data_IF_230688539560
#
_entry.id   IF_230688539560
#
_cell.length_a   1.000
_cell.length_b   1.000
_cell.length_c   1.000
_cell.angle_alpha   90.00
_cell.angle_beta   90.00
_cell.angle_gamma   90.00
#
_symmetry.space_group_name_H-M   'P 1'
#
loop_
_entity.id
_entity.type
_entity.pdbx_description
1 polymer ?
#
# COMPACT_ATOMS: atom_id res chain seq x y z
N UNK A 1 5.85 -4.71 -5.30
CA UNK A 1 5.15 -3.97 -4.40
C UNK A 1 5.58 -2.65 -4.72
N UNK A 2 6.64 -2.09 -5.06
CA UNK A 2 7.12 -0.63 -5.35
C UNK A 2 6.26 0.19 -6.91
N UNK A 3 6.64 -1.17 -8.00
CA UNK A 3 5.68 -0.75 -9.29
C UNK A 3 4.35 -0.65 -8.44
N UNK A 4 3.31 -0.87 -8.07
CA UNK A 4 1.92 -0.86 -7.80
C UNK A 4 1.33 0.41 -6.64
N UNK A 5 2.89 0.74 -6.19
CA UNK A 5 2.20 2.21 -5.70
C UNK A 5 2.62 3.31 -6.01
N UNK A 6 3.72 2.66 -7.21
CA UNK A 6 3.82 3.97 -8.39
C UNK A 6 2.89 3.96 -9.11
N UNK A 7 2.29 2.73 -9.66
CA UNK A 7 1.01 2.85 -10.40
C UNK A 7 -0.31 3.37 -9.75
N UNK A 8 -0.85 3.22 -8.74
CA UNK A 8 -1.57 3.59 -7.24
C UNK A 8 -1.77 5.16 -7.43
N UNK A 9 -0.52 6.00 -7.33
CA UNK A 9 0.02 6.81 -7.04
C UNK A 9 -0.79 8.11 -8.82
N UNK A 10 -0.05 7.39 -9.61
CA UNK A 10 -0.23 7.67 -11.16
C UNK A 10 -1.44 7.65 -11.54
N UNK A 11 -2.52 6.87 -11.18
CA UNK A 11 -3.70 6.40 -11.64
C UNK A 11 -4.81 6.51 -11.14
N UNK A 12 -4.88 6.35 -9.82
CA UNK A 12 -6.12 6.03 -8.79
C UNK A 12 -6.14 7.61 -7.89
N UNK A 13 -5.32 7.64 -7.19
CA UNK A 13 -5.20 9.33 -6.38
C UNK A 13 -5.70 10.13 -7.11
N UNK A 14 -6.72 11.36 -6.66
CA UNK A 14 -6.77 12.36 -6.95
C UNK A 14 -6.72 13.34 -5.99
N UNK A 15 -7.31 13.28 -5.33
CA UNK A 15 -6.86 15.10 -4.10
C UNK A 15 -5.39 14.98 -3.39
N UNK A 16 -5.28 14.04 -2.55
CA UNK A 16 -4.32 14.19 -1.57
C UNK A 16 -3.44 12.95 -1.35
N UNK A 17 -3.00 12.72 -2.71
CA UNK A 17 -1.99 11.42 -2.55
C UNK A 17 -1.19 11.21 -1.08
N UNK A 18 -0.42 12.49 -0.86
CA UNK A 18 0.37 12.06 0.12
C UNK A 18 -0.22 11.32 1.37
N UNK A 19 -1.60 11.47 1.68
CA UNK A 19 -2.62 11.00 2.77
C UNK A 19 -2.26 9.24 2.69
N UNK A 20 -1.88 9.05 1.60
CA UNK A 20 -1.93 7.18 1.23
C UNK A 20 -0.60 6.73 1.13
N UNK A 21 0.68 7.85 0.03
CA UNK A 21 1.59 7.73 -0.29
C UNK A 21 2.52 8.32 0.59
N UNK A 22 4.07 7.99 1.55
CA UNK A 22 4.76 8.89 1.94
C UNK A 22 6.27 8.58 1.48
N UNK A 23 6.62 9.82 0.59
CA UNK A 23 7.96 9.43 0.06
C UNK A 23 7.77 8.33 -1.01
N UNK A 24 8.83 7.14 -0.65
CA UNK A 24 8.66 6.24 -1.92
C UNK A 24 7.61 4.85 -1.35
N UNK A 25 6.95 4.45 0.18
CA UNK A 25 6.32 3.38 0.74
C UNK A 25 4.67 4.00 1.44
N UNK A 26 4.03 3.32 1.64
CA UNK A 26 2.68 3.83 1.80
C UNK A 26 2.54 4.53 3.01
N UNK A 27 1.69 5.57 3.21
CA UNK A 27 2.09 6.35 4.72
C UNK A 27 1.87 5.68 6.36
N UNK A 28 2.61 5.84 7.04
CA UNK A 28 2.45 5.27 8.21
C UNK A 28 0.74 5.34 9.52
N UNK A 29 0.33 4.62 9.50
CA UNK A 29 -1.09 4.16 9.74
C UNK A 29 -1.87 3.56 8.79
N UNK A 30 -1.70 3.18 7.74
CA UNK A 30 -2.19 2.77 6.79
C UNK A 30 -1.22 0.83 6.85
N UNK A 31 -2.04 -0.25 7.31
CA UNK A 31 -1.74 -1.55 7.12
C UNK A 31 -1.78 -1.88 5.54
N UNK A 32 -0.82 -3.17 5.20
CA UNK A 32 -0.89 -3.50 4.06
C UNK A 32 -1.33 -5.20 4.60
N UNK A 33 -2.11 -5.92 3.40
CA UNK A 33 -2.35 -7.34 3.42
C UNK A 33 -1.93 -8.04 2.42
N UNK A 34 -1.21 -8.76 1.85
CA UNK A 34 -1.23 -9.54 0.85
C UNK A 34 -1.50 -11.01 1.28
N UNK A 35 -2.78 -11.51 0.89
CA UNK A 35 -3.49 -12.61 0.65
C UNK A 35 -3.79 -12.53 2.10
N UNK A 36 -4.21 -11.41 2.76
CA UNK A 36 -4.88 -11.95 4.34
C UNK A 36 -3.48 -11.82 5.44
N UNK A 37 -2.31 -11.89 4.39
CA UNK A 37 -0.75 -11.63 5.32
C UNK A 37 -0.27 -10.43 5.25
N UNK A 38 0.62 -9.97 6.62
CA UNK A 38 0.95 -8.75 6.68
C UNK A 38 2.27 -8.85 5.96
N UNK A 39 2.36 -7.76 5.10
CA UNK A 39 3.28 -7.40 4.16
C UNK A 39 4.90 -7.31 4.78
N UNK A 40 4.49 -6.93 6.30
CA UNK A 40 6.39 -6.90 7.16
C UNK A 40 6.59 -8.02 7.06
N UNK A 41 5.63 -9.41 6.90
CA UNK A 41 6.68 -10.66 7.01
C UNK A 41 6.89 -11.31 5.35
N UNK A 42 6.11 -10.32 4.31
CA UNK A 42 6.10 -10.58 2.75
C UNK A 42 7.52 -9.93 2.19
N UNK A 43 8.33 -9.28 2.79
CA UNK A 43 9.54 -7.94 2.41
C UNK A 43 9.02 -7.23 1.79
N UNK A 44 7.88 -6.30 2.14
CA UNK A 44 7.27 -5.12 1.95
C UNK A 44 7.16 -4.43 0.77
N UNK A 45 8.19 -3.46 0.16
CA UNK A 45 8.12 -3.25 -0.91
C UNK A 45 9.20 -3.94 -1.95
N UNK A 46 9.74 -4.78 -1.42
CA UNK A 46 10.46 -5.90 -2.21
C UNK A 46 9.89 -7.01 -2.05
N UNK A 47 8.61 -7.39 -2.02
CA UNK A 47 7.83 -8.13 -2.40
C UNK A 47 7.10 -8.25 -4.06
N UNK A 48 7.75 -9.61 -4.57
CA UNK A 48 7.24 -9.36 -6.00
C UNK A 48 5.49 -9.91 -6.42
N UNK A 49 4.65 -8.94 -6.81
CA UNK A 49 3.78 -9.67 -7.06
C UNK A 49 3.22 -10.91 -8.11
N UNK A 50 2.38 -11.57 -7.78
CA UNK A 50 2.55 -12.54 -7.98
C UNK A 50 0.69 -12.19 -9.17
N UNK A 51 0.14 -13.01 -10.20
CA UNK A 51 -0.82 -13.74 -10.58
C UNK A 51 -2.12 -13.97 -9.63
N UNK A 52 -3.05 -13.19 -9.55
CA UNK A 52 -4.35 -13.45 -8.55
C UNK A 52 -3.39 -12.84 -7.04
N UNK A 53 -3.28 -12.18 -6.85
CA UNK A 53 -2.59 -11.11 -5.53
C UNK A 53 -4.06 -10.34 -4.74
N UNK A 54 -4.44 -11.04 -4.12
CA UNK A 54 -5.03 -10.00 -3.24
C UNK A 54 -4.50 -9.23 -1.99
N UNK A 55 -4.18 -7.59 -2.62
CA UNK A 55 -3.88 -6.50 -2.23
C UNK A 55 -4.32 -5.37 -1.63
N UNK A 56 -4.71 -5.33 0.08
CA UNK A 56 -5.69 -4.21 1.16
C UNK A 56 -5.02 -3.96 1.70
N UNK A 57 -5.49 -2.50 1.33
CA UNK A 57 -4.74 -1.44 2.48
C UNK A 57 -5.60 -0.85 3.42
N UNK A 58 -5.43 -1.15 4.21
CA UNK A 58 -6.55 -0.07 5.48
C UNK A 58 -5.90 0.63 6.47
N UNK A 59 -6.67 1.96 6.26
CA UNK A 59 -6.17 2.77 6.92
C UNK A 59 -6.59 2.80 8.43
N UNK A 60 -5.77 2.55 9.28
CA UNK A 60 -6.15 2.25 10.59
C UNK A 60 -6.00 3.59 11.02
N UNK A 61 -5.92 4.58 10.94
CA UNK A 61 -5.79 6.07 11.13
C UNK A 61 -7.84 6.31 10.85
N UNK A 62 -8.37 6.73 11.71
CA UNK A 62 -9.35 7.46 11.47
C UNK A 62 -9.82 8.14 12.97
N UNK A 63 -9.71 9.79 12.59
CA UNK A 63 -9.97 10.47 13.96
C UNK A 63 -11.02 9.79 14.42
N UNK A 64 -11.17 9.97 16.11
CA UNK A 64 -12.53 9.92 16.80
C UNK A 64 -13.06 10.96 16.63
#
# INVERSE_FOLDING_TARGET
MKQLLVWIRGNLLKERPELFVQGDTVRPGILVLINDADWELMGELSYELQDQDNVVFISTLHGG
#
